data_IF_005603801367
#
_entry.id   IF_005603801367
#
_cell.length_a   1.000
_cell.length_b   1.000
_cell.length_c   1.000
_cell.angle_alpha   90.00
_cell.angle_beta   90.00
_cell.angle_gamma   90.00
#
_symmetry.space_group_name_H-M   'P 1'
#
loop_
_entity.id
_entity.type
_entity.pdbx_description
1 polymer ?
#
# COMPACT_ATOMS: atom_id res chain seq x y z
N UNK A 1 9.10 -4.31 -10.38
CA UNK A 1 8.47 -3.23 -9.86
C UNK A 1 8.55 -1.84 -10.94
N UNK A 2 10.10 -1.91 -11.45
CA UNK A 2 10.61 -0.83 -12.75
C UNK A 2 10.05 0.73 -12.39
N UNK A 3 10.21 1.48 -10.89
CA UNK A 3 9.94 2.48 -10.32
C UNK A 3 11.70 3.31 -10.73
N UNK A 4 11.11 4.31 -11.05
CA UNK A 4 12.39 5.21 -11.39
C UNK A 4 12.44 6.20 -10.28
N UNK A 5 11.46 6.31 -9.25
CA UNK A 5 11.07 7.42 -8.05
C UNK A 5 10.07 7.11 -7.12
N UNK A 6 10.54 7.49 -5.78
CA UNK A 6 9.67 7.06 -4.83
C UNK A 6 9.25 8.40 -3.58
N UNK A 7 8.17 9.17 -3.85
CA UNK A 7 7.60 9.96 -3.00
C UNK A 7 6.93 9.36 -1.72
N UNK A 8 7.20 10.44 -0.57
CA UNK A 8 6.49 10.20 0.63
C UNK A 8 6.51 11.65 1.52
N UNK A 9 5.78 11.50 2.50
CA UNK A 9 5.28 12.51 3.40
C UNK A 9 5.77 12.20 5.05
N UNK A 10 5.68 11.12 5.23
CA UNK A 10 5.75 10.93 6.49
C UNK A 10 7.41 10.60 6.94
N UNK A 11 8.47 11.23 7.65
CA UNK A 11 9.69 11.14 7.70
C UNK A 11 10.00 12.36 9.47
N UNK A 12 10.86 11.59 10.33
CA UNK A 12 10.97 11.84 11.78
C UNK A 12 11.45 13.29 11.40
N UNK A 13 10.92 13.79 12.58
CA UNK A 13 10.99 15.96 12.27
C UNK A 13 12.14 15.95 12.85
N UNK A 14 12.72 15.78 12.72
CA UNK A 14 14.39 16.39 13.19
C UNK A 14 15.20 15.67 11.74
N UNK A 15 14.93 14.52 11.23
CA UNK A 15 15.41 14.30 10.00
C UNK A 15 15.02 15.06 8.94
N UNK A 16 14.01 15.84 8.83
CA UNK A 16 13.14 16.49 8.09
C UNK A 16 13.69 17.70 8.17
N UNK A 17 13.93 18.18 9.21
CA UNK A 17 14.40 19.50 9.57
C UNK A 17 15.88 19.74 8.91
N UNK A 18 16.69 18.71 9.45
CA UNK A 18 18.25 18.40 8.85
C UNK A 18 18.29 18.51 7.11
N UNK A 19 17.46 17.76 6.72
CA UNK A 19 17.57 17.36 4.90
C UNK A 19 16.94 18.74 4.70
N UNK A 20 15.96 19.57 5.40
CA UNK A 20 15.43 20.87 4.79
C UNK A 20 16.70 21.74 4.63
N UNK A 21 17.19 21.93 5.78
CA UNK A 21 18.77 22.75 5.83
C UNK A 21 19.67 22.16 5.02
N UNK A 22 19.50 20.94 4.58
CA UNK A 22 20.84 20.92 4.27
C UNK A 22 20.87 20.43 2.62
N UNK A 23 19.63 20.83 2.06
CA UNK A 23 19.19 20.25 0.74
C UNK A 23 18.88 19.12 0.34
N UNK A 24 19.03 17.89 1.21
CA UNK A 24 18.80 16.35 0.84
C UNK A 24 17.41 15.63 1.16
N UNK A 25 16.22 17.03 0.86
CA UNK A 25 14.96 16.67 0.56
C UNK A 25 15.08 15.49 -0.63
N UNK A 26 15.59 15.67 -1.54
CA UNK A 26 15.77 14.96 -2.71
C UNK A 26 16.93 14.40 -2.60
N UNK A 27 17.34 12.47 -2.75
CA UNK A 27 18.04 11.51 -2.68
C UNK A 27 18.29 10.43 -3.47
N UNK A 28 19.30 9.92 -3.63
CA UNK A 28 19.17 8.64 -4.03
C UNK A 28 19.45 7.71 -2.82
N UNK A 29 17.72 6.39 -2.87
CA UNK A 29 18.22 5.58 -1.59
C UNK A 29 18.67 4.12 -2.18
N UNK A 30 19.51 3.92 -1.37
CA UNK A 30 20.07 2.90 -1.95
C UNK A 30 20.32 2.00 -0.19
N UNK A 31 19.61 0.86 -0.05
CA UNK A 31 19.42 0.14 1.34
C UNK A 31 20.35 -0.95 1.34
N UNK A 32 20.72 -0.94 0.23
CA UNK A 32 21.66 -2.68 0.38
C UNK A 32 22.66 -2.59 -0.31
N UNK A 33 23.90 -1.37 0.09
CA UNK A 33 25.19 -0.99 -0.39
C UNK A 33 26.10 -2.23 -0.49
N UNK A 34 25.97 -2.88 0.68
CA UNK A 34 26.97 -4.15 0.53
C UNK A 34 26.73 -5.32 0.04
N UNK A 35 25.24 -6.03 -0.48
CA UNK A 35 25.07 -7.31 -0.86
C UNK A 35 24.78 -6.94 -2.44
N UNK A 36 24.30 -5.67 -2.75
CA UNK A 36 23.81 -5.13 -4.39
C UNK A 36 24.58 -3.80 -5.12
N UNK A 37 25.10 -3.08 -3.98
CA UNK A 37 25.94 -1.88 -4.42
C UNK A 37 25.19 -0.77 -5.20
N UNK A 38 25.57 -0.32 -5.97
CA UNK A 38 24.53 0.45 -6.94
C UNK A 38 23.36 -0.26 -8.31
N UNK A 39 23.53 -1.25 -8.19
CA UNK A 39 22.21 -1.97 -8.92
C UNK A 39 21.34 -1.98 -8.41
N UNK A 40 20.81 -1.52 -7.44
CA UNK A 40 19.34 -1.43 -6.26
C UNK A 40 19.72 0.14 -6.29
N UNK A 41 18.82 0.91 -6.59
CA UNK A 41 18.76 2.18 -6.03
C UNK A 41 17.64 2.90 -6.74
N UNK A 42 16.85 3.88 -5.91
CA UNK A 42 15.64 4.32 -6.28
C UNK A 42 15.89 6.35 -5.73
N UNK A 43 15.57 7.39 -7.10
CA UNK A 43 15.26 8.72 -6.87
C UNK A 43 13.98 8.78 -5.42
N UNK A 44 14.62 9.56 -4.12
CA UNK A 44 13.50 9.50 -3.40
C UNK A 44 13.12 11.08 -3.08
N UNK A 45 12.08 11.25 -3.34
CA UNK A 45 11.68 12.86 -2.86
C UNK A 45 10.81 12.82 -1.58
N UNK A 46 10.95 13.32 -0.42
CA UNK A 46 10.29 13.75 0.60
C UNK A 46 9.72 15.29 0.70
N UNK A 47 8.43 15.02 0.44
CA UNK A 47 7.70 16.18 0.10
C UNK A 47 7.72 17.21 1.50
N UNK A 48 7.59 18.41 0.61
CA UNK A 48 7.96 19.84 1.84
C UNK A 48 7.43 19.82 3.17
N UNK A 49 6.09 19.56 3.02
CA UNK A 49 4.92 19.85 4.00
C UNK A 49 4.07 18.48 4.41
N UNK A 50 3.22 18.22 4.66
CA UNK A 50 2.24 16.83 4.27
C UNK A 50 1.58 16.39 3.02
N UNK A 51 1.28 15.67 2.85
CA UNK A 51 0.57 15.31 1.10
C UNK A 51 -0.53 16.33 1.07
N UNK A 52 -0.51 17.41 1.86
CA UNK A 52 -2.37 17.89 1.22
C UNK A 52 -1.57 19.45 0.73
N UNK A 53 -2.72 20.11 0.20
CA UNK A 53 -2.53 21.61 -0.47
C UNK A 53 -1.52 22.18 0.23
N UNK A 54 -1.46 23.12 -0.11
CA UNK A 54 -0.47 23.99 0.49
C UNK A 54 -1.46 25.10 1.11
N UNK A 55 -1.35 25.43 2.39
CA UNK A 55 -1.95 26.46 3.45
C UNK A 55 -2.75 27.24 2.75
N UNK A 56 -4.06 27.48 2.85
CA UNK A 56 -5.12 28.26 2.39
C UNK A 56 -5.30 28.07 0.44
N UNK A 57 -5.15 26.93 -0.09
CA UNK A 57 -5.38 26.65 -1.03
C UNK A 57 -6.23 25.28 -1.25
N UNK A 58 -6.87 24.88 -0.48
CA UNK A 58 -7.42 23.65 -0.42
C UNK A 58 -8.63 23.49 -0.77
N UNK A 59 -9.29 23.47 -2.38
CA UNK A 59 -9.97 24.01 -3.09
C UNK A 59 -11.31 22.79 -3.24
N UNK A 60 -11.16 21.86 -2.32
CA UNK A 60 -12.00 20.90 -2.31
C UNK A 60 -13.52 21.31 -1.51
N UNK A 61 -14.46 20.79 -1.53
CA UNK A 61 -16.22 20.91 -1.54
C UNK A 61 -16.17 20.55 0.24
N UNK A 62 -15.15 19.86 0.18
CA UNK A 62 -15.29 19.58 2.27
C UNK A 62 -13.93 20.81 3.21
N UNK A 63 -13.34 21.45 2.18
CA UNK A 63 -12.51 22.89 3.09
C UNK A 63 -13.17 24.13 2.89
N UNK A 64 -12.74 24.92 3.80
CA UNK A 64 -13.05 26.37 3.91
C UNK A 64 -12.48 27.75 3.25
N UNK A 65 -11.62 26.87 2.12
CA UNK A 65 -10.66 27.71 2.13
C UNK A 65 -11.07 28.70 0.89
N UNK A 66 -11.05 30.16 -0.09
CA UNK A 66 -11.84 31.25 -0.58
C UNK A 66 -11.24 30.67 -1.59
N UNK A 67 -12.48 30.50 -2.64
CA UNK A 67 -12.45 29.76 -4.18
C UNK A 67 -11.35 30.84 -4.75
N UNK A 68 -10.45 30.83 -5.69
CA UNK A 68 -9.83 31.66 -6.91
C UNK A 68 -10.25 32.21 -7.68
N UNK A 69 -11.06 33.31 -7.68
CA UNK A 69 -11.66 34.45 -7.97
C UNK A 69 -11.13 35.75 -9.29
N UNK A 70 -10.82 35.42 -10.57
CA UNK A 70 -9.86 36.11 -11.73
C UNK A 70 -10.19 37.10 -11.36
N UNK A 71 -12.07 37.52 -11.51
CA UNK A 71 -12.64 38.33 -12.23
C UNK A 71 -12.53 39.86 -11.85
N UNK A 72 -11.62 40.63 -12.22
CA UNK A 72 -11.53 41.93 -11.66
C UNK A 72 -12.37 42.94 -11.18
N UNK A 73 -13.60 42.62 -12.19
CA UNK A 73 -14.86 43.17 -11.71
C UNK A 73 -16.12 43.00 -10.55
N UNK A 74 -15.40 41.30 -10.31
CA UNK A 74 -16.03 41.09 -8.93
C UNK A 74 -16.03 41.62 -7.87
N UNK A 75 -16.95 42.49 -6.79
CA UNK A 75 -16.83 42.03 -5.50
C UNK A 75 -15.66 41.36 -4.33
N UNK A 76 -15.61 39.71 -5.18
CA UNK A 76 -14.93 38.51 -4.39
C UNK A 76 -13.92 38.63 -5.27
N UNK A 77 -13.09 39.64 -5.92
CA UNK A 77 -11.97 39.65 -6.45
C UNK A 77 -10.51 39.36 -5.29
N UNK A 78 -10.18 38.01 -5.79
CA UNK A 78 -8.90 37.84 -4.37
C UNK A 78 -7.97 37.27 -5.31
N UNK A 79 -7.63 36.88 -6.43
CA UNK A 79 -6.46 36.33 -6.94
C UNK A 79 -5.24 37.12 -7.40
N UNK A 80 -5.11 38.08 -6.75
CA UNK A 80 -3.79 39.26 -6.63
C UNK A 80 -3.49 39.37 -5.31
N UNK A 81 -4.03 39.13 -4.68
CA UNK A 81 -4.02 38.39 -2.99
C UNK A 81 -3.09 37.11 -3.05
N UNK A 82 -3.93 36.57 -3.65
CA UNK A 82 -3.55 34.48 -3.28
C UNK A 82 -2.25 34.63 -4.24
N UNK A 83 -2.24 35.03 -5.49
CA UNK A 83 -1.34 34.62 -5.79
C UNK A 83 0.10 35.30 -5.14
N UNK A 84 0.43 36.49 -4.36
CA UNK A 84 1.09 36.84 -3.75
C UNK A 84 1.52 36.22 -2.45
N UNK A 85 0.26 35.02 -1.70
CA UNK A 85 0.89 33.90 -1.00
C UNK A 85 1.54 33.10 -1.81
N UNK A 86 0.84 32.23 -2.76
CA UNK A 86 1.48 31.24 -3.66
C UNK A 86 2.75 31.32 -3.98
N UNK A 87 3.41 32.92 -4.41
CA UNK A 87 4.61 32.77 -4.79
C UNK A 87 5.67 33.32 -3.09
N UNK A 88 4.72 33.59 -2.04
CA UNK A 88 5.71 33.37 -1.05
C UNK A 88 5.73 32.33 -0.58
N UNK A 89 4.62 31.02 -0.60
CA UNK A 89 5.05 29.93 -0.50
C UNK A 89 5.80 28.75 -1.23
N UNK A 90 5.95 29.50 -2.40
CA UNK A 90 7.51 28.91 -3.55
C UNK A 90 8.50 29.12 -3.59
N UNK A 91 8.46 30.38 -2.96
CA UNK A 91 9.95 30.75 -2.41
C UNK A 91 10.39 30.50 -1.19
N UNK A 92 9.71 30.24 -0.53
CA UNK A 92 10.10 29.04 0.92
C UNK A 92 10.59 28.16 0.51
N UNK A 93 9.35 27.42 -0.21
CA UNK A 93 9.87 25.47 -0.92
C UNK A 93 11.17 25.35 -0.92
N UNK A 94 11.29 26.46 -2.05
CA UNK A 94 12.60 26.14 -3.48
C UNK A 94 14.25 26.46 -2.86
N UNK A 95 14.15 26.60 -1.34
CA UNK A 95 15.08 26.75 -0.64
C UNK A 95 15.44 25.79 0.23
N UNK A 96 14.81 24.64 -0.18
CA UNK A 96 14.74 23.51 0.50
C UNK A 96 14.94 21.75 -0.51
N UNK A 97 15.43 22.74 -2.08
CA UNK A 97 15.47 21.14 -2.65
C UNK A 97 16.70 22.08 -4.00
N UNK A 98 17.36 21.03 -4.19
CA UNK A 98 18.66 21.35 -5.35
C UNK A 98 18.10 22.05 -6.92
N UNK A 99 17.01 22.04 -6.85
CA UNK A 99 16.64 22.11 -8.39
C UNK A 99 15.18 23.31 -8.35
N UNK A 100 15.00 24.12 -9.53
CA UNK A 100 13.73 25.27 -9.71
C UNK A 100 12.68 24.58 -10.05
N UNK A 101 12.83 23.00 -10.34
CA UNK A 101 11.43 22.09 -10.41
C UNK A 101 10.73 22.17 -8.78
N UNK A 102 9.54 22.86 -8.65
CA UNK A 102 9.15 22.44 -7.44
C UNK A 102 8.11 21.06 -7.41
N UNK A 103 7.62 20.05 -6.92
CA UNK A 103 6.49 19.56 -7.23
C UNK A 103 5.65 19.49 -5.98
N UNK A 104 4.72 20.71 -6.16
CA UNK A 104 3.27 20.37 -4.97
C UNK A 104 1.94 19.45 -5.47
N UNK A 105 1.52 19.25 -4.21
CA UNK A 105 0.33 18.42 -4.19
C UNK A 105 -0.60 18.80 -3.68
N UNK A 106 -1.74 18.98 -4.51
CA UNK A 106 -3.41 19.56 -4.26
C UNK A 106 -4.12 18.44 -4.86
N UNK A 107 -4.74 18.25 -2.75
CA UNK A 107 -5.13 17.05 -2.38
C UNK A 107 -5.07 16.94 -0.80
N UNK A 108 -5.94 15.93 -0.45
CA UNK A 108 -5.63 15.76 1.05
C UNK A 108 -6.21 13.96 0.94
N UNK A 109 -6.98 13.65 2.45
CA UNK A 109 -7.81 12.63 2.64
C UNK A 109 -8.69 12.59 2.12
N UNK A 110 -9.33 11.84 0.81
CA UNK A 110 -10.58 11.65 0.24
C UNK A 110 -11.36 13.17 -0.52
N UNK A 111 -10.09 13.96 -0.96
CA UNK A 111 -10.26 15.53 -1.72
C UNK A 111 -11.04 14.75 -3.12
N UNK A 112 -11.16 15.59 -3.83
CA UNK A 112 -11.64 15.75 -4.99
C UNK A 112 -12.75 15.25 -5.11
N UNK A 113 -13.87 15.17 -3.75
CA UNK A 113 -15.42 15.01 -4.06
C UNK A 113 -15.98 15.85 -5.17
N UNK A 114 -15.49 17.08 -5.40
CA UNK A 114 -16.26 17.43 -6.64
C UNK A 114 -14.96 18.23 -7.46
N UNK A 115 -14.58 17.05 -7.67
CA UNK A 115 -13.29 17.48 -8.90
C UNK A 115 -13.18 18.71 -9.91
N UNK A 116 -14.77 18.91 -10.41
CA UNK A 116 -14.78 19.94 -11.15
C UNK A 116 -14.35 21.43 -10.35
N UNK A 117 -15.04 21.74 -9.11
CA UNK A 117 -14.59 22.75 -8.11
C UNK A 117 -13.21 22.80 -8.14
N UNK A 118 -12.43 21.76 -7.98
CA UNK A 118 -10.94 21.47 -7.37
C UNK A 118 -10.18 21.66 -8.75
N UNK A 119 -10.33 21.52 -9.93
CA UNK A 119 -10.06 21.90 -11.10
C UNK A 119 -10.58 23.48 -11.47
N UNK A 120 -11.26 23.81 -11.54
CA UNK A 120 -12.03 25.16 -11.97
C UNK A 120 -10.94 26.00 -11.08
N UNK A 121 -10.80 25.90 -9.68
CA UNK A 121 -9.77 26.79 -8.85
C UNK A 121 -8.45 26.83 -9.40
N UNK A 122 -7.91 25.58 -9.71
CA UNK A 122 -6.60 25.37 -9.92
C UNK A 122 -6.46 25.93 -11.32
N UNK A 123 -7.33 26.15 -12.43
CA UNK A 123 -6.92 26.68 -13.89
C UNK A 123 -7.35 28.15 -13.90
N UNK A 124 -8.24 28.48 -13.12
CA UNK A 124 -7.66 29.72 -12.06
C UNK A 124 -6.61 30.34 -11.98
N UNK A 125 -6.14 29.51 -10.77
CA UNK A 125 -4.34 29.78 -10.34
C UNK A 125 -3.49 30.07 -11.22
N UNK A 126 -3.24 28.94 -11.83
CA UNK A 126 -2.39 28.39 -12.81
C UNK A 126 -2.53 29.70 -14.18
N UNK A 127 -3.52 30.09 -14.43
CA UNK A 127 -3.48 31.01 -15.40
C UNK A 127 -3.29 32.44 -15.45
N UNK A 128 -3.57 33.09 -13.71
CA UNK A 128 -3.43 34.43 -13.23
C UNK A 128 -2.24 34.16 -12.92
N UNK A 129 -1.75 33.48 -12.19
CA UNK A 129 -0.17 33.32 -12.14
C UNK A 129 0.59 33.04 -13.07
N UNK A 130 0.52 32.33 -14.02
CA UNK A 130 1.62 32.48 -15.47
C UNK A 130 1.51 33.47 -16.05
N UNK A 131 0.33 34.67 -16.15
CA UNK A 131 -0.27 35.65 -16.83
C UNK A 131 0.61 36.49 -15.96
N UNK A 132 0.90 36.99 -14.80
CA UNK A 132 0.94 37.94 -13.27
C UNK A 132 2.46 37.36 -13.27
N UNK A 133 3.19 36.25 -13.20
CA UNK A 133 4.54 35.56 -12.72
C UNK A 133 4.63 35.29 -13.46
N UNK A 134 5.07 34.83 -14.65
CA UNK A 134 5.13 34.03 -15.95
C UNK A 134 6.43 34.23 -15.93
N UNK A 135 7.29 35.51 -16.08
CA UNK A 135 8.47 36.24 -15.88
C UNK A 135 9.50 35.27 -14.90
N UNK A 136 8.71 34.41 -13.74
CA UNK A 136 9.73 33.79 -12.76
C UNK A 136 9.47 32.07 -12.82
N UNK A 137 7.77 32.04 -12.45
CA UNK A 137 7.92 30.63 -12.68
C UNK A 137 6.76 30.71 -14.10
N UNK A 138 7.00 29.07 -13.89
CA UNK A 138 5.27 28.52 -14.96
C UNK A 138 4.95 27.40 -14.04
N UNK A 139 3.91 27.83 -14.06
CA UNK A 139 2.65 26.63 -13.16
C UNK A 139 1.74 25.50 -13.99
N UNK A 140 1.88 24.72 -14.13
CA UNK A 140 1.92 23.09 -14.19
C UNK A 140 0.91 22.42 -13.77
N UNK A 141 -0.20 21.99 -14.56
CA UNK A 141 -0.47 20.45 -13.88
C UNK A 141 0.84 19.59 -14.16
N UNK A 142 0.77 18.98 -13.31
CA UNK A 142 1.82 17.50 -13.29
C UNK A 142 1.33 16.02 -12.82
N UNK A 143 2.77 15.32 -13.32
CA UNK A 143 2.58 13.97 -12.15
C UNK A 143 4.02 13.93 -11.58
N UNK A 144 4.30 12.95 -10.97
CA UNK A 144 5.21 12.32 -10.26
C UNK A 144 6.36 11.86 -11.44
N UNK A 145 5.92 11.36 -12.47
CA UNK A 145 6.75 10.88 -13.65
C UNK A 145 6.77 12.29 -14.10
N UNK A 146 6.07 13.43 -14.62
CA UNK A 146 6.77 14.48 -15.47
C UNK A 146 7.73 14.79 -14.89
N UNK A 147 7.55 15.29 -13.03
CA UNK A 147 8.84 16.05 -12.33
C UNK A 147 9.99 14.93 -12.51
N UNK A 148 9.96 13.97 -12.00
CA UNK A 148 11.27 13.22 -12.56
C UNK A 148 12.09 13.53 -13.98
N UNK A 149 11.27 13.91 -14.86
CA UNK A 149 11.48 13.44 -16.47
C UNK A 149 11.79 15.62 -16.36
N UNK A 150 11.45 15.95 -15.58
CA UNK A 150 11.97 17.66 -15.52
C UNK A 150 13.16 17.40 -14.94
N UNK A 151 13.44 17.10 -13.90
CA UNK A 151 14.43 16.98 -13.03
C UNK A 151 15.72 16.22 -14.25
N UNK A 152 15.89 15.47 -15.20
CA UNK A 152 16.68 14.97 -16.11
C UNK A 152 17.35 16.35 -16.88
N UNK A 153 16.76 17.37 -17.04
CA UNK A 153 17.79 18.56 -17.81
C UNK A 153 18.77 19.32 -16.69
N UNK A 154 18.99 18.95 -15.33
CA UNK A 154 19.85 19.08 -14.15
C UNK A 154 21.08 18.12 -14.23
N UNK A 155 22.05 18.77 -14.29
CA UNK A 155 23.55 18.02 -13.99
C UNK A 155 23.40 17.94 -12.21
N UNK A 156 22.78 16.94 -11.47
CA UNK A 156 22.73 17.11 -10.12
C UNK A 156 23.34 16.15 -9.44
N UNK A 157 24.34 16.32 -8.39
CA UNK A 157 24.93 15.35 -7.73
C UNK A 157 23.52 15.09 -6.22
N UNK A 158 22.96 13.75 -6.52
CA UNK A 158 21.94 13.70 -5.35
C UNK A 158 22.79 12.92 -4.32
N UNK A 159 22.54 13.36 -3.02
CA UNK A 159 23.08 13.02 -1.61
C UNK A 159 22.37 11.48 -1.92
N UNK A 160 23.18 10.21 -0.87
CA UNK A 160 22.52 9.15 -0.63
C UNK A 160 22.48 9.11 0.77
N UNK A 161 21.04 8.36 0.21
CA UNK A 161 20.59 7.67 1.58
C UNK A 161 20.71 6.07 1.85
N UNK A 162 21.81 5.53 2.69
CA UNK A 162 21.92 4.18 3.12
C UNK A 162 21.05 3.50 4.06
N UNK A 163 20.22 2.37 4.69
CA UNK A 163 19.47 1.94 5.23
C UNK A 163 17.72 2.48 5.38
N UNK A 164 17.56 2.40 6.67
CA UNK A 164 15.56 2.51 6.40
C UNK A 164 15.53 4.25 6.72
N UNK A 165 14.20 4.41 7.00
CA UNK A 165 13.94 5.47 7.45
C UNK A 165 12.82 5.45 8.96
N UNK A 166 13.47 3.98 9.90
CA UNK A 166 12.79 4.37 11.00
C UNK A 166 14.10 4.36 11.88
N UNK A 167 13.67 4.54 13.42
CA UNK A 167 11.61 4.88 13.38
C UNK A 167 11.04 6.26 12.93
N UNK A 168 9.63 6.39 12.66
CA UNK A 168 9.26 7.81 12.28
C UNK A 168 8.65 8.56 13.76
N UNK A 169 8.54 9.88 13.93
CA UNK A 169 8.14 10.60 14.72
C UNK A 169 7.76 12.01 14.31
N UNK A 170 6.65 12.51 14.59
CA UNK A 170 6.21 14.02 13.95
C UNK A 170 6.32 14.54 14.97
N UNK A 171 6.45 14.43 16.12
CA UNK A 171 7.33 15.27 17.22
C UNK A 171 8.19 14.98 18.23
N UNK A 172 8.64 15.79 18.77
CA UNK A 172 9.51 15.36 19.80
C UNK A 172 9.41 14.03 20.95
N UNK A 173 8.75 13.84 21.09
CA UNK A 173 8.07 12.99 22.25
C UNK A 173 7.29 11.90 21.55
N UNK A 174 6.75 11.80 20.17
CA UNK A 174 5.51 10.76 19.89
C UNK A 174 6.40 10.16 18.47
N UNK A 175 6.79 9.04 18.85
CA UNK A 175 7.60 7.82 18.58
C UNK A 175 6.35 7.07 18.11
N UNK A 176 6.09 6.98 16.32
CA UNK A 176 5.23 5.89 16.24
C UNK A 176 5.73 4.40 15.76
N UNK A 177 6.03 3.96 17.09
CA UNK A 177 6.79 2.30 17.47
C UNK A 177 5.58 1.93 18.13
N UNK A 178 4.46 2.45 18.30
CA UNK A 178 3.01 1.48 19.39
C UNK A 178 2.92 0.66 18.15
N UNK A 179 2.75 1.60 16.83
CA UNK A 179 1.96 0.47 15.28
C UNK A 179 2.72 -0.68 15.43
N UNK A 180 4.08 -1.19 15.82
CA UNK A 180 4.52 -2.60 15.12
C UNK A 180 3.89 -3.34 16.13
N UNK A 181 2.87 -3.02 17.26
CA UNK A 181 2.52 -4.18 18.41
C UNK A 181 1.20 -3.96 17.91
N UNK A 182 0.55 -3.44 17.85
CA UNK A 182 -0.99 -2.98 17.83
C UNK A 182 -1.89 -4.33 17.11
N UNK A 183 -2.72 -4.25 18.01
CA UNK A 183 -3.80 -5.46 17.19
C UNK A 183 -2.92 -7.10 16.96
N UNK A 184 -1.79 -7.52 17.91
CA UNK A 184 -1.15 -8.67 17.55
C UNK A 184 -1.62 -9.49 17.08
N UNK A 185 -3.32 -9.82 17.34
CA UNK A 185 -3.98 -11.12 16.86
C UNK A 185 -4.26 -10.90 15.36
N UNK A 186 -4.64 -9.61 14.69
CA UNK A 186 -5.18 -9.34 13.93
C UNK A 186 -3.66 -9.57 12.45
N UNK A 187 -2.29 -8.88 13.27
CA UNK A 187 -1.26 -9.41 12.14
C UNK A 187 -0.99 -10.70 12.17
N UNK A 188 -1.27 -11.46 13.13
CA UNK A 188 -0.48 -12.89 13.25
C UNK A 188 -1.83 -13.32 12.44
N UNK A 189 -3.25 -12.75 12.07
CA UNK A 189 -3.99 -13.75 11.16
C UNK A 189 -4.02 -13.77 9.95
N UNK A 190 -3.36 -12.06 9.61
CA UNK A 190 -2.50 -11.61 8.54
C UNK A 190 -1.56 -12.53 7.93
N UNK A 191 -0.55 -12.81 8.95
CA UNK A 191 0.54 -13.63 8.29
C UNK A 191 -0.35 -14.98 8.37
N UNK A 192 -0.69 -15.79 8.87
CA UNK A 192 -1.85 -16.89 8.45
C UNK A 192 -1.78 -16.79 7.15
N UNK A 193 -2.89 -15.75 6.75
CA UNK A 193 -4.17 -15.72 5.49
C UNK A 193 -2.77 -16.13 4.21
N UNK A 194 -1.46 -15.18 4.62
CA UNK A 194 -0.94 -15.01 3.68
C UNK A 194 0.24 -16.78 3.36
N UNK A 195 -0.10 -17.05 4.44
CA UNK A 195 0.73 -18.59 4.62
C UNK A 195 -0.27 -19.39 3.79
N UNK A 196 -1.64 -19.19 4.15
CA UNK A 196 -2.29 -20.43 3.48
C UNK A 196 -2.45 -20.19 1.93
N UNK A 197 -2.55 -18.52 1.50
CA UNK A 197 -2.58 -17.74 0.20
C UNK A 197 -1.56 -18.79 -0.72
N UNK A 198 -0.29 -18.65 0.03
CA UNK A 198 0.49 -18.68 -0.73
C UNK A 198 0.60 -20.33 -0.68
N UNK A 199 0.46 -21.81 0.07
CA UNK A 199 0.43 -22.89 -0.15
C UNK A 199 -0.74 -22.79 -1.07
N UNK A 200 -2.06 -22.49 -1.17
CA UNK A 200 -2.65 -22.64 -1.99
C UNK A 200 -2.20 -22.16 -3.45
N UNK A 201 -1.93 -21.18 -4.01
CA UNK A 201 -1.46 -20.48 -4.80
C UNK A 201 -0.66 -21.57 -6.36
N UNK A 202 -0.28 -22.39 -5.23
CA UNK A 202 1.26 -23.56 -6.47
C UNK A 202 0.02 -24.79 -6.31
N UNK A 203 -0.34 -25.24 -6.15
CA UNK A 203 -1.64 -25.86 -6.32
C UNK A 203 -2.81 -25.34 -7.54
N UNK A 204 -2.92 -24.12 -6.89
CA UNK A 204 -3.62 -23.70 -7.94
C UNK A 204 -3.03 -23.07 -9.18
N UNK A 205 -1.56 -22.91 -9.00
CA UNK A 205 -0.98 -22.68 -10.21
C UNK A 205 -0.93 -23.89 -11.34
N UNK A 206 -0.97 -25.17 -10.24
CA UNK A 206 -0.18 -26.16 -11.25
C UNK A 206 -1.98 -26.65 -11.58
N UNK A 207 -2.94 -26.25 -11.00
CA UNK A 207 -4.57 -26.91 -11.67
C UNK A 207 -5.07 -26.21 -12.71
N UNK A 208 -4.37 -24.20 -12.94
CA UNK A 208 -4.15 -23.77 -14.23
C UNK A 208 -3.38 -24.46 -15.96
N UNK A 209 -2.39 -24.93 -15.15
CA UNK A 209 -1.78 -25.42 -16.49
C UNK A 209 -1.95 -26.95 -16.93
N UNK A 210 -2.92 -27.43 -16.31
CA UNK A 210 -4.25 -28.76 -16.16
C UNK A 210 -4.70 -28.88 -17.84
N UNK A 211 -4.11 -29.24 -18.85
CA UNK A 211 -5.00 -29.33 -20.13
C UNK A 211 -6.14 -29.86 -20.02
N UNK A 212 -6.54 -31.05 -19.38
CA UNK A 212 -7.83 -31.55 -19.21
C UNK A 212 -8.61 -30.67 -18.75
N UNK A 213 -8.52 -29.37 -17.65
CA UNK A 213 -9.12 -28.94 -17.23
C UNK A 213 -10.35 -28.11 -18.50
N UNK A 214 -11.36 -27.52 -18.33
CA UNK A 214 -12.36 -27.05 -19.08
C UNK A 214 -12.06 -25.34 -18.84
N UNK A 215 -12.31 -24.28 -19.49
CA UNK A 215 -12.23 -22.88 -19.31
C UNK A 215 -12.53 -22.35 -18.30
N UNK A 216 -14.16 -22.91 -18.05
CA UNK A 216 -15.39 -22.50 -17.16
C UNK A 216 -14.15 -22.74 -15.53
N UNK A 217 -13.29 -23.98 -15.67
CA UNK A 217 -13.12 -24.71 -14.59
C UNK A 217 -11.66 -23.59 -13.72
N UNK A 218 -11.29 -23.58 -14.73
CA UNK A 218 -9.74 -22.68 -14.75
C UNK A 218 -10.15 -21.37 -14.68
N UNK A 219 -11.92 -20.66 -15.26
CA UNK A 219 -12.17 -19.56 -14.79
C UNK A 219 -12.32 -19.23 -12.93
N UNK A 220 -13.07 -20.57 -12.54
CA UNK A 220 -13.65 -20.57 -11.42
C UNK A 220 -12.09 -20.90 -10.36
N UNK A 221 -10.84 -21.10 -10.66
CA UNK A 221 -9.61 -21.15 -9.93
C UNK A 221 -8.65 -19.85 -10.10
N UNK A 222 -9.05 -19.24 -10.95
CA UNK A 222 -8.49 -18.12 -11.18
C UNK A 222 -9.14 -17.07 -10.64
N UNK A 223 -10.79 -17.13 -10.10
CA UNK A 223 -11.35 -16.24 -9.40
C UNK A 223 -11.10 -16.28 -8.23
N UNK A 224 -11.32 -17.29 -7.56
CA UNK A 224 -10.88 -18.11 -6.15
C UNK A 224 -9.68 -17.59 -5.71
N UNK A 225 -8.82 -17.38 -6.66
CA UNK A 225 -6.96 -17.29 -6.41
C UNK A 225 -7.16 -15.36 -6.37
N UNK A 226 -7.97 -14.73 -6.98
CA UNK A 226 -8.16 -13.39 -7.03
C UNK A 226 -8.69 -13.18 -5.78
N UNK A 227 -9.83 -13.33 -5.43
CA UNK A 227 -10.63 -12.92 -4.13
C UNK A 227 -9.98 -13.18 -2.82
N UNK A 228 -8.93 -14.07 -2.81
CA UNK A 228 -8.17 -14.65 -1.66
C UNK A 228 -6.65 -13.43 -1.75
N UNK A 229 -6.53 -13.07 -2.92
CA UNK A 229 -5.28 -12.16 -3.16
C UNK A 229 -6.15 -10.34 -2.79
N UNK A 230 -7.05 -10.26 -3.37
CA UNK A 230 -7.90 -9.01 -3.27
C UNK A 230 -7.97 -8.81 -1.17
N UNK A 231 -8.37 -9.89 -0.59
CA UNK A 231 -8.53 -10.10 0.79
C UNK A 231 -7.60 -9.50 1.34
N UNK A 232 -5.99 -10.10 0.86
CA UNK A 232 -4.61 -10.36 1.81
C UNK A 232 -3.94 -8.77 1.09
N UNK A 233 -4.46 -8.17 0.05
CA UNK A 233 -3.52 -6.74 0.04
C UNK A 233 -4.43 -5.71 0.09
N UNK A 234 -5.61 -5.40 0.60
CA UNK A 234 -6.34 -5.34 1.44
C UNK A 234 -5.87 -5.02 2.67
N UNK A 235 -5.48 -6.24 3.48
CA UNK A 235 -5.05 -6.26 4.85
C UNK A 235 -3.68 -5.66 4.50
N UNK A 236 -2.66 -5.60 3.81
CA UNK A 236 -1.47 -4.84 3.82
C UNK A 236 -1.50 -3.05 3.72
N UNK A 237 -2.75 -2.51 3.95
CA UNK A 237 -3.15 -1.39 3.99
C UNK A 237 -2.30 -0.84 4.69
N UNK A 238 -1.99 0.59 4.99
CA UNK A 238 -1.06 0.97 6.42
C UNK A 238 -1.81 1.85 7.38
N UNK A 239 -3.77 1.10 7.48
CA UNK A 239 -3.99 0.84 8.68
C UNK A 239 -4.77 -0.10 8.97
N UNK A 240 -4.77 -1.13 8.08
CA UNK A 240 -5.00 -2.62 8.49
C UNK A 240 -4.03 -3.25 9.09
N UNK A 241 -2.82 -3.86 8.27
CA UNK A 241 -1.58 -4.64 9.28
C UNK A 241 -1.02 -3.97 10.42
N UNK A 242 -1.28 -2.78 10.05
CA UNK A 242 -0.61 -1.87 11.46
C UNK A 242 -1.45 -1.70 12.61
N UNK A 243 -2.58 -1.82 12.25
CA UNK A 243 -3.55 -1.89 13.61
C UNK A 243 -4.34 -0.56 13.70
N UNK A 244 -4.31 0.54 13.03
CA UNK A 244 -4.71 1.65 13.68
C UNK A 244 -6.03 1.90 13.07
N UNK A 245 -6.62 1.02 12.37
CA UNK A 245 -8.35 1.33 12.00
C UNK A 245 -8.71 1.17 13.51
N UNK A 246 -10.08 1.69 13.32
CA UNK A 246 -11.49 1.79 14.45
C UNK A 246 -11.89 0.66 14.64
N UNK A 247 -12.34 -0.23 15.32
CA UNK A 247 -13.20 -1.27 15.69
C UNK A 247 -13.26 -2.19 14.61
N UNK A 248 -14.76 -1.33 14.18
CA UNK A 248 -15.53 -1.88 13.28
C UNK A 248 -14.89 -2.41 11.72
N UNK A 249 -13.56 -1.57 11.49
CA UNK A 249 -12.58 -1.75 10.24
C UNK A 249 -11.96 -3.15 10.24
N UNK A 250 -11.73 -3.06 11.63
CA UNK A 250 -10.29 -3.82 11.69
C UNK A 250 -11.03 -5.36 12.11
N UNK A 251 -12.32 -4.93 12.66
CA UNK A 251 -13.64 -6.30 12.37
C UNK A 251 -13.69 -6.76 11.10
N UNK A 252 -14.04 -5.97 9.93
CA UNK A 252 -14.24 -6.16 8.84
C UNK A 252 -12.80 -7.10 7.90
N UNK A 253 -11.55 -6.09 8.24
CA UNK A 253 -10.20 -6.51 7.49
C UNK A 253 -10.18 -8.69 8.51
N UNK A 254 -10.25 -8.78 9.39
CA UNK A 254 -10.33 -9.97 10.21
C UNK A 254 -11.43 -11.43 9.14
N UNK A 255 -12.79 -10.33 9.00
CA UNK A 255 -13.36 -11.42 8.42
C UNK A 255 -13.48 -11.34 7.01
N UNK A 256 -12.55 -10.56 6.02
CA UNK A 256 -12.09 -10.26 4.77
C UNK A 256 -11.26 -11.67 4.36
N UNK A 257 -10.45 -11.90 5.46
CA UNK A 257 -9.59 -12.88 5.35
C UNK A 257 -9.79 -14.62 5.94
N UNK A 258 -10.71 -14.28 7.22
CA UNK A 258 -11.67 -15.37 7.18
C UNK A 258 -12.17 -16.01 5.82
N UNK A 259 -13.27 -14.89 5.56
CA UNK A 259 -14.05 -15.55 4.21
C UNK A 259 -13.10 -16.26 3.06
N UNK A 260 -11.64 -15.02 2.55
CA UNK A 260 -10.96 -15.44 1.51
C UNK A 260 -10.58 -17.00 1.98
N UNK A 261 -10.54 -17.77 3.37
CA UNK A 261 -9.65 -18.99 3.89
C UNK A 261 -10.76 -19.71 3.56
N UNK A 262 -11.75 -19.47 3.78
CA UNK A 262 -12.74 -20.71 4.16
C UNK A 262 -13.36 -20.79 2.42
N UNK A 263 -13.77 -19.37 1.59
CA UNK A 263 -14.03 -20.24 0.31
C UNK A 263 -13.07 -20.53 -0.40
N UNK A 264 -12.20 -20.35 -0.33
CA UNK A 264 -10.71 -21.15 -1.43
C UNK A 264 -10.54 -22.56 -0.46
N UNK A 265 -10.75 -22.86 0.71
CA UNK A 265 -10.38 -23.99 1.15
C UNK A 265 -11.33 -25.18 0.57
N UNK A 266 -12.44 -25.55 0.01
CA UNK A 266 -13.01 -26.89 -0.75
C UNK A 266 -12.12 -26.67 -1.93
N UNK A 267 -11.85 -25.74 -2.70
CA UNK A 267 -11.14 -26.38 -4.16
C UNK A 267 -9.79 -26.16 -3.34
N UNK A 268 -8.94 -25.54 -2.46
CA UNK A 268 -7.83 -26.39 -1.59
C UNK A 268 -7.56 -27.99 -1.49
N UNK A 269 -8.67 -28.45 -1.01
CA UNK A 269 -9.07 -29.55 -0.19
C UNK A 269 -9.40 -30.92 -1.89
N UNK A 270 -9.69 -29.91 -2.58
CA UNK A 270 -9.83 -30.84 -4.20
C UNK A 270 -8.67 -31.06 -4.57
N UNK A 271 -8.17 -30.04 -4.83
CA UNK A 271 -6.28 -30.23 -5.48
C UNK A 271 -5.86 -30.87 -4.48
N UNK A 272 -5.94 -31.08 -3.42
CA UNK A 272 -4.87 -32.38 -2.29
C UNK A 272 -5.81 -33.71 -2.70
N UNK A 273 -6.49 -33.69 -2.77
CA UNK A 273 -7.54 -35.27 -2.84
C UNK A 273 -6.78 -35.82 -4.06
N UNK A 274 -6.77 -34.73 -5.17
CA UNK A 274 -6.82 -35.22 -6.31
C UNK A 274 -4.55 -35.78 -6.52
N UNK A 275 -4.04 -34.95 -5.81
CA UNK A 275 -2.53 -34.89 -5.50
C UNK A 275 -2.29 -36.31 -4.39
N UNK A 276 -2.82 -36.61 -3.58
CA UNK A 276 -2.82 -37.83 -2.67
C UNK A 276 -3.31 -39.10 -3.89
N UNK A 277 -4.03 -39.21 -4.21
CA UNK A 277 -4.94 -40.04 -5.39
C UNK A 277 -3.26 -40.04 -6.19
N UNK A 278 -3.12 -39.21 -6.80
CA UNK A 278 -1.83 -39.31 -7.77
C UNK A 278 -0.85 -39.87 -7.12
N UNK A 279 -0.05 -39.34 -6.28
CA UNK A 279 1.10 -39.73 -5.53
C UNK A 279 1.22 -41.23 -4.78
N UNK A 280 0.02 -41.54 -4.33
CA UNK A 280 -0.06 -42.89 -3.19
C UNK A 280 -1.39 -43.88 -3.84
N UNK A 281 -2.14 -43.33 -4.72
CA UNK A 281 -3.34 -44.11 -5.37
C UNK A 281 -4.73 -44.55 -4.10
N UNK A 282 -5.07 -43.61 -2.64
CA UNK A 282 -5.54 -43.31 -1.76
C UNK A 282 -6.78 -42.79 -2.26
N UNK A 283 -7.50 -44.06 -2.51
CA UNK A 283 -8.90 -42.64 -2.48
C UNK A 283 -10.08 -43.03 -1.26
N UNK A 284 -10.62 -41.54 -0.97
CA UNK A 284 -11.65 -41.11 0.10
C UNK A 284 -12.77 -41.13 -0.23
N UNK A 285 -13.77 -41.52 0.03
CA UNK A 285 -15.16 -41.10 -0.02
C UNK A 285 -16.08 -40.17 0.74
N UNK A 286 -14.62 -39.51 1.68
CA UNK A 286 -15.10 -38.43 2.34
C UNK A 286 -13.79 -37.33 1.95
N UNK A 287 -15.08 -36.22 2.34
CA UNK A 287 -14.20 -34.94 1.60
C UNK A 287 -13.38 -34.67 2.66
N UNK A 288 -11.59 -34.51 2.10
CA UNK A 288 -10.47 -33.74 3.09
C UNK A 288 -11.18 -32.40 3.71
N UNK A 289 -10.88 -32.39 5.21
CA UNK A 289 -11.20 -31.38 5.76
C UNK A 289 -10.08 -30.87 6.39
N UNK A 290 -9.37 -29.79 6.53
CA UNK A 290 -8.44 -29.42 7.26
C UNK A 290 -9.01 -28.58 8.57
N UNK A 291 -8.30 -29.12 9.52
CA UNK A 291 -8.32 -27.97 11.15
C UNK A 291 -7.82 -26.32 10.58
N UNK A 292 -8.54 -25.48 11.05
CA UNK A 292 -8.27 -23.65 10.47
C UNK A 292 -8.00 -23.45 12.03
N UNK A 293 -8.24 -24.18 13.32
CA UNK A 293 -7.52 -23.93 14.85
C UNK A 293 -6.12 -24.35 15.38
N UNK A 294 -5.37 -23.99 15.08
CA UNK A 294 -4.01 -24.77 15.59
C UNK A 294 -3.74 -24.52 17.09
N UNK A 295 -4.20 -23.53 17.45
CA UNK A 295 -4.15 -23.07 18.92
C UNK A 295 -5.13 -23.63 19.78
N UNK A 296 -6.33 -24.25 19.85
CA UNK A 296 -6.92 -24.94 20.59
C UNK A 296 -6.57 -26.25 20.49
N UNK A 297 -8.01 -26.98 21.53
CA UNK A 297 -8.00 -28.09 21.58
C UNK A 297 -8.65 -29.13 19.89
N UNK A 298 -8.85 -30.38 20.04
CA UNK A 298 -8.70 -31.51 18.97
C UNK A 298 -10.46 -31.16 18.95
N UNK A 299 -11.59 -30.61 19.53
CA UNK A 299 -12.24 -30.26 19.89
C UNK A 299 -12.78 -29.22 18.41
N UNK A 300 -12.25 -28.27 18.30
CA UNK A 300 -12.28 -27.36 17.27
C UNK A 300 -11.74 -27.96 15.92
N UNK A 301 -11.23 -29.22 15.95
CA UNK A 301 -10.48 -29.25 14.50
C UNK A 301 -11.70 -30.55 14.41
N UNK A 302 -11.97 -31.06 12.86
CA UNK A 302 -13.08 -32.18 12.44
C UNK A 302 -12.70 -33.41 13.08
N UNK A 303 -11.62 -33.76 13.77
CA UNK A 303 -11.72 -34.72 14.36
C UNK A 303 -13.09 -35.12 15.63
N UNK A 304 -13.06 -33.70 15.74
CA UNK A 304 -14.16 -33.60 17.19
C UNK A 304 -15.59 -34.44 16.63
N UNK A 305 -15.92 -34.34 15.61
CA UNK A 305 -16.97 -35.02 15.65
C UNK A 305 -16.94 -36.45 14.95
N UNK A 306 -15.92 -37.12 15.94
CA UNK A 306 -15.66 -38.56 15.16
C UNK A 306 -15.02 -38.85 16.70
N UNK A 307 -15.50 -37.73 17.88
CA UNK A 307 -14.93 -38.32 19.07
C UNK A 307 -15.34 -39.58 19.90
N UNK A 308 -16.67 -40.09 19.41
CA UNK A 308 -17.03 -41.49 19.75
C UNK A 308 -16.93 -42.21 19.46
N UNK A 309 -15.94 -42.23 18.06
CA UNK A 309 -15.56 -43.61 17.66
C UNK A 309 -13.71 -43.60 17.62
N UNK A 310 -13.12 -42.81 18.56
CA UNK A 310 -12.11 -43.06 19.14
C UNK A 310 -11.91 -44.08 20.27
N UNK A 311 -12.93 -45.06 20.48
CA UNK A 311 -13.11 -45.82 21.82
C UNK A 311 -12.68 -47.20 21.28
N UNK A 312 -13.22 -46.91 19.40
CA UNK A 312 -13.46 -48.40 19.08
C UNK A 312 -12.12 -48.72 17.88
N UNK A 313 -11.37 -48.12 18.14
CA UNK A 313 -10.23 -47.95 16.69
C UNK A 313 -10.40 -47.65 15.59
N UNK A 314 -10.68 -46.10 15.75
CA UNK A 314 -10.83 -45.14 14.90
C UNK A 314 -9.09 -44.91 14.30
N UNK A 315 -10.10 -45.08 12.68
CA UNK A 315 -8.56 -45.10 11.80
C UNK A 315 -8.97 -43.33 11.33
N UNK A 316 -7.36 -42.79 11.28
CA UNK A 316 -7.59 -41.45 10.46
C UNK A 316 -6.14 -41.43 9.42
N UNK A 317 -6.61 -40.87 8.44
CA UNK A 317 -5.39 -40.24 7.93
C UNK A 317 -5.13 -38.78 7.78
N UNK A 318 -3.87 -38.52 7.48
CA UNK A 318 -3.40 -37.05 7.63
C UNK A 318 -2.36 -37.00 6.51
N UNK A 319 -3.09 -35.90 6.02
CA UNK A 319 -2.08 -35.82 4.53
C UNK A 319 -1.31 -34.26 5.31
N UNK A 320 -0.07 -34.00 5.32
CA UNK A 320 0.58 -32.67 5.29
C UNK A 320 1.06 -32.43 3.91
N UNK A 321 0.59 -31.32 3.19
CA UNK A 321 1.16 -30.42 2.54
C UNK A 321 2.03 -29.42 2.88
N UNK A 322 3.78 -29.63 2.34
CA UNK A 322 4.97 -29.00 2.85
C UNK A 322 4.74 -27.73 1.01
N UNK A 323 4.40 -26.40 1.54
CA UNK A 323 4.27 -25.65 0.03
C UNK A 323 5.79 -24.86 -0.46
N UNK A 324 6.94 -25.63 1.08
CA UNK A 324 8.39 -25.05 0.54
C UNK A 324 8.91 -26.01 -0.51
N UNK A 325 9.97 -25.32 -1.25
CA UNK A 325 10.57 -25.87 -2.21
C UNK A 325 12.04 -26.94 -1.08
N UNK A 326 11.88 -26.74 -0.07
CA UNK A 326 13.17 -27.69 0.50
C UNK A 326 12.01 -28.46 1.32
N UNK A 327 12.90 -29.70 1.68
CA UNK A 327 12.33 -30.98 2.53
C UNK A 327 12.41 -30.34 3.85
N UNK A 328 11.07 -31.29 4.02
CA UNK A 328 10.98 -31.20 5.88
C UNK A 328 11.92 -31.86 6.77
N UNK A 329 13.17 -31.24 7.09
CA UNK A 329 14.12 -31.60 7.95
C UNK A 329 13.40 -32.44 9.10
#
# INVERSE_FOLDING_TARGET
MGFDAFFFARLDYADKERRMNELEMEYIWRPNPLSLGNQTQIFTHVLYAHYSSPSGFNFDILDGDDPWINNAQSEDFNAAKEAKKMAGEIEERLQHYLTDDLFMVFGDDFRYMNAFQNYHNMDGMISYMNEHYGDKYLFKYSTPSDYIDALQKYQVQWPTKYDDMFPYSDSPDAYWTGYFSSRANDKAFTRKGSSVFHAQSQLLSEAVLDANKSKEQIGQILEAKEDFLDAMGINQHHDAITGTAKQRVADDYAFRISRAIKSSSDLYSSLIENKINLLSGLASDQKWVQCERTNSTFLDCPISEFSHELQNGFQMTVVVHNPSSLDLQ
#
